data_IF_427001532850
#
_entry.id   IF_427001532850
#
_cell.length_a   1.000
_cell.length_b   1.000
_cell.length_c   1.000
_cell.angle_alpha   90.00
_cell.angle_beta   90.00
_cell.angle_gamma   90.00
#
_symmetry.space_group_name_H-M   'P 1'
#
loop_
_entity.id
_entity.type
_entity.pdbx_description
1 polymer ?
#
# COMPACT_ATOMS: atom_id res chain seq x y z
N UNK A 1 1.68 -7.43 7.84
CA UNK A 1 1.62 -6.59 6.96
C UNK A 1 1.42 -7.71 5.82
N UNK A 2 0.44 -7.79 4.96
CA UNK A 2 0.18 -8.32 3.34
C UNK A 2 -1.00 -7.43 2.49
N UNK A 3 -0.34 -7.19 1.19
CA UNK A 3 -1.31 -7.03 0.23
C UNK A 3 -0.80 -6.59 -0.97
N UNK A 4 -1.16 -6.10 -1.69
CA UNK A 4 -1.27 -5.02 -3.31
C UNK A 4 -0.17 -3.88 -3.35
N UNK A 5 0.71 -4.13 -4.02
CA UNK A 5 1.84 -3.11 -3.78
C UNK A 5 2.16 -2.75 -5.32
N UNK A 6 2.23 -1.41 -6.21
CA UNK A 6 2.94 -0.64 -7.31
C UNK A 6 4.59 -0.77 -6.47
N UNK A 7 5.26 -1.15 -7.40
CA UNK A 7 6.50 -1.20 -6.81
C UNK A 7 7.23 -0.19 -8.21
N UNK A 8 8.01 0.12 -7.66
CA UNK A 8 9.70 0.58 -8.89
C UNK A 8 11.12 0.42 -8.39
N UNK A 9 11.74 0.36 -6.89
CA UNK A 9 12.57 0.16 -6.43
C UNK A 9 12.11 0.37 -4.74
N UNK A 10 13.57 -0.29 -4.29
CA UNK A 10 13.17 0.14 -2.56
C UNK A 10 13.30 1.98 -1.79
N UNK A 11 13.04 2.37 -3.14
CA UNK A 11 12.90 3.73 -2.41
C UNK A 11 11.61 4.14 -3.33
N UNK A 12 10.86 3.46 -4.09
CA UNK A 12 9.92 4.36 -4.64
C UNK A 12 8.81 3.12 -5.30
N UNK A 13 7.81 2.98 -3.73
CA UNK A 13 6.41 2.20 -3.90
C UNK A 13 5.51 2.51 -3.34
N UNK A 14 4.41 2.11 -3.56
CA UNK A 14 3.05 2.43 -2.48
C UNK A 14 2.64 0.89 -2.61
N UNK A 15 2.48 0.68 -1.53
CA UNK A 15 1.54 -0.68 -0.72
C UNK A 15 0.05 -0.40 0.25
N UNK A 16 -0.88 -0.93 -0.56
CA UNK A 16 -2.01 -1.12 0.15
C UNK A 16 -1.97 -2.29 0.89
N UNK A 17 -1.93 -2.48 2.51
CA UNK A 17 -2.17 -3.75 3.28
C UNK A 17 -2.93 -3.75 4.33
N UNK A 18 -3.05 -5.03 4.60
CA UNK A 18 -3.56 -5.29 5.87
C UNK A 18 -2.56 -5.18 7.06
N UNK A 19 -2.57 -4.87 8.00
CA UNK A 19 -2.15 -5.14 9.06
C UNK A 19 -2.70 -4.64 10.85
N UNK A 20 -2.25 -4.74 11.51
CA UNK A 20 -2.76 -4.50 12.93
C UNK A 20 -2.60 -3.34 13.64
N UNK A 21 -3.51 -2.88 14.01
CA UNK A 21 -3.23 -1.67 15.56
C UNK A 21 -3.85 -1.83 16.69
N UNK A 22 -3.33 -1.74 17.64
CA UNK A 22 -3.83 -1.67 19.05
C UNK A 22 -5.34 -1.48 19.72
N UNK A 23 -6.34 -0.43 18.41
CA UNK A 23 -7.27 0.08 18.63
C UNK A 23 -8.06 -0.93 18.17
N UNK A 24 -8.51 -1.02 17.00
CA UNK A 24 -9.07 -1.56 15.90
C UNK A 24 -8.81 -3.37 15.75
N UNK A 25 -8.10 -3.76 15.83
CA UNK A 25 -7.17 -4.80 15.45
C UNK A 25 -6.80 -4.79 14.04
N UNK A 26 -7.25 -5.85 12.95
CA UNK A 26 -6.89 -5.99 11.68
C UNK A 26 -7.71 -4.76 10.99
N UNK A 27 -6.77 -4.17 10.35
CA UNK A 27 -6.83 -3.25 9.62
C UNK A 27 -5.99 -3.11 8.32
N UNK A 28 -7.16 -1.92 7.14
CA UNK A 28 -6.44 -1.71 6.30
C UNK A 28 -5.59 -0.22 5.90
N UNK A 29 -4.46 -0.54 5.79
CA UNK A 29 -3.76 0.76 5.57
C UNK A 29 -2.89 0.95 3.97
N UNK A 30 -2.58 2.37 3.69
CA UNK A 30 -1.36 2.74 2.81
C UNK A 30 -0.73 3.07 2.88
N UNK A 31 0.95 2.56 2.47
CA UNK A 31 1.74 3.30 2.61
C UNK A 31 2.44 3.49 1.69
N UNK A 32 3.08 4.46 1.47
CA UNK A 32 4.20 5.38 0.04
C UNK A 32 5.20 5.24 0.25
N UNK A 33 6.48 5.09 -0.06
CA UNK A 33 7.93 5.46 0.01
C UNK A 33 8.34 6.19 -1.20
N UNK A 34 8.36 7.58 -0.64
CA UNK A 34 9.00 8.40 -2.44
C UNK A 34 10.63 9.04 -2.07
N UNK A 35 11.27 8.38 -2.31
CA UNK A 35 12.49 8.40 -2.21
C UNK A 35 12.70 8.54 -0.94
N UNK A 36 12.79 7.59 -0.30
CA UNK A 36 13.50 7.16 1.13
C UNK A 36 12.12 7.89 1.99
N UNK A 37 11.64 8.30 1.96
CA UNK A 37 10.36 9.00 2.53
C UNK A 37 9.15 8.25 2.94
N UNK A 38 8.79 7.22 3.89
CA UNK A 38 7.84 6.67 3.54
C UNK A 38 6.41 7.74 4.75
N UNK A 39 5.87 8.08 4.05
CA UNK A 39 4.24 8.36 4.32
C UNK A 39 2.86 7.16 4.37
N UNK A 40 2.36 7.14 5.87
CA UNK A 40 1.65 6.44 6.14
C UNK A 40 0.05 7.28 5.71
N UNK A 41 -0.97 6.98 5.51
CA UNK A 41 -1.81 7.75 5.00
C UNK A 41 -3.25 8.19 5.69
N UNK A 42 -3.98 6.71 6.08
CA UNK A 42 -5.03 6.78 7.07
C UNK A 42 -4.53 6.59 8.50
N UNK A 43 -3.71 6.12 8.79
CA UNK A 43 -3.28 6.23 10.37
C UNK A 43 -4.58 6.01 11.27
N UNK A 44 -4.90 6.74 12.34
CA UNK A 44 -6.36 7.16 13.07
C UNK A 44 -7.43 6.81 12.38
N UNK A 45 -7.46 6.92 11.09
CA UNK A 45 -8.37 6.56 9.94
C UNK A 45 -8.24 5.24 9.18
N UNK A 46 -7.53 4.70 10.02
CA UNK A 46 -7.29 3.16 8.84
C UNK A 46 -8.49 1.81 9.15
N UNK A 47 -8.92 1.59 7.84
CA UNK A 47 -10.08 0.95 7.44
C UNK A 47 -10.27 0.11 8.68
N UNK A 48 -11.48 -0.25 9.79
CA UNK A 48 -11.08 -1.20 10.42
C UNK A 48 -12.03 -2.69 9.37
N UNK A 49 -11.24 -3.60 9.44
CA UNK A 49 -11.75 -4.84 8.62
C UNK A 49 -12.58 -5.43 9.91
N UNK A 50 -13.48 -5.90 9.12
CA UNK A 50 -15.09 -6.86 9.97
C UNK A 50 -14.45 -8.19 10.56
N UNK A 51 -14.71 -8.69 11.61
CA UNK A 51 -14.73 -10.13 12.50
C UNK A 51 -15.31 -11.00 11.83
N UNK A 52 -14.56 -11.98 10.99
CA UNK A 52 -15.20 -13.03 10.42
C UNK A 52 -14.81 -13.01 9.45
N UNK A 53 -14.04 -11.86 8.51
CA UNK A 53 -13.72 -11.38 7.06
C UNK A 53 -12.64 -12.29 6.05
N UNK A 54 -12.95 -13.41 5.89
CA UNK A 54 -12.23 -14.64 5.44
C UNK A 54 -11.01 -13.62 4.09
N UNK A 55 -11.59 -12.64 3.22
CA UNK A 55 -10.71 -12.51 2.56
C UNK A 55 -11.19 -10.88 2.55
N UNK A 56 -9.83 -10.06 2.00
CA UNK A 56 -9.75 -8.50 1.38
C UNK A 56 -9.17 -8.66 0.08
N UNK A 57 -10.03 -8.13 -0.81
CA UNK A 57 -9.87 -7.85 -1.67
C UNK A 57 -9.42 -6.63 -2.34
N UNK A 58 -8.22 -6.76 -2.62
CA UNK A 58 -7.57 -5.32 -3.07
C UNK A 58 -7.51 -5.10 -4.46
N UNK A 59 -7.28 -4.03 -5.24
CA UNK A 59 -7.66 -3.73 -6.66
C UNK A 59 -6.80 -1.90 -6.71
N UNK A 60 -5.85 -2.05 -7.75
CA UNK A 60 -5.29 -0.94 -8.05
C UNK A 60 -5.62 -0.36 -9.51
N UNK A 61 -5.81 0.74 -9.17
CA UNK A 61 -6.95 1.69 -10.27
C UNK A 61 -5.89 2.89 -11.15
N UNK A 62 -5.33 2.21 -12.36
CA UNK A 62 -4.58 3.12 -12.82
C UNK A 62 -4.91 4.06 -14.08
N UNK A 63 -4.67 5.38 -14.06
CA UNK A 63 -5.94 6.69 -14.72
C UNK A 63 -4.28 7.18 -15.19
N UNK A 64 -3.96 6.85 -15.98
CA UNK A 64 -2.63 7.48 -17.00
C UNK A 64 -1.67 8.51 -15.72
N UNK A 65 -2.18 9.58 -14.89
CA UNK A 65 -1.39 10.37 -14.25
C UNK A 65 -1.23 9.78 -12.61
N UNK A 66 -2.32 9.59 -12.25
CA UNK A 66 -2.93 8.83 -11.18
C UNK A 66 -3.52 7.38 -10.76
N UNK A 67 -3.21 7.22 -9.73
CA UNK A 67 -3.84 6.06 -9.64
C UNK A 67 -4.41 5.77 -8.05
N UNK A 68 -5.23 5.06 -7.75
CA UNK A 68 -5.73 4.62 -6.27
C UNK A 68 -6.01 3.63 -5.93
N UNK A 69 -5.98 3.06 -4.52
CA UNK A 69 -6.46 1.69 -4.03
C UNK A 69 -8.02 1.19 -3.70
N UNK A 70 -8.51 0.43 -4.41
CA UNK A 70 -9.73 0.07 -4.17
C UNK A 70 -9.81 -1.32 -3.29
N UNK A 71 -10.48 -1.50 -2.66
CA UNK A 71 -10.70 -2.73 -1.21
C UNK A 71 -12.38 -2.93 -1.88
N UNK A 72 -12.43 -4.26 -0.97
CA UNK A 72 -13.64 -5.44 -0.90
C UNK A 72 -13.69 -6.34 0.14
N UNK A 73 -15.01 -6.59 0.25
CA UNK A 73 -14.82 -7.85 1.85
C UNK A 73 -15.77 -8.77 1.05
N UNK A 74 -16.42 -8.74 0.33
CA UNK A 74 -17.33 -9.55 -0.58
C UNK A 74 -16.71 -10.00 -1.99
N UNK A 75 -15.96 -9.24 -2.41
CA UNK A 75 -15.51 -9.51 -3.54
C UNK A 75 -16.32 -9.22 -5.14
N UNK A 76 -17.05 -8.48 -4.83
CA UNK A 76 -17.77 -8.01 -5.75
C UNK A 76 -18.07 -6.31 -5.32
N UNK A 77 -18.21 -5.73 -4.31
CA UNK A 77 -19.16 -4.29 -4.33
C UNK A 77 -17.11 -3.95 -3.59
N UNK A 78 -16.10 -2.63 -4.35
CA UNK A 78 -15.78 -2.20 -4.32
C UNK A 78 -15.71 -0.87 -4.12
N UNK A 79 -14.50 -0.05 -2.52
CA UNK A 79 -14.70 0.69 -2.19
C UNK A 79 -13.58 1.65 -2.53
N UNK A 80 -13.59 2.90 -2.86
CA UNK A 80 -12.21 3.41 -3.07
C UNK A 80 -11.67 4.10 -1.78
N UNK A 81 -10.51 3.60 -1.59
CA UNK A 81 -9.81 4.53 -0.17
C UNK A 81 -9.40 5.26 -0.85
N UNK A 82 -9.55 7.20 -0.02
CA UNK A 82 -9.62 8.26 -0.57
C UNK A 82 -8.53 8.90 -0.89
N UNK A 83 -7.30 8.03 -1.33
CA UNK A 83 -5.86 8.83 -1.02
C UNK A 83 -5.44 8.32 -2.75
N UNK A 84 -5.24 9.25 -3.28
CA UNK A 84 -4.40 9.59 -4.69
C UNK A 84 -3.47 9.94 -4.83
N UNK A 85 -2.48 9.09 -5.42
CA UNK A 85 -1.51 8.68 -5.61
C UNK A 85 -0.56 9.03 -7.01
N UNK A 86 0.37 9.75 -7.46
CA UNK A 86 1.05 10.44 -8.53
C UNK A 86 1.78 8.94 -8.90
N UNK A 87 1.32 8.63 -10.17
CA UNK A 87 1.60 7.05 -11.17
C UNK A 87 3.23 7.97 -12.01
N UNK A 88 3.47 9.11 -11.91
CA UNK A 88 5.13 9.51 -12.00
C UNK A 88 6.33 8.89 -11.41
N UNK A 89 5.81 8.85 -9.87
CA UNK A 89 6.65 8.59 -8.92
C UNK A 89 7.64 6.97 -9.24
N UNK A 90 6.21 6.33 -9.68
CA UNK A 90 6.68 4.73 -10.64
C UNK A 90 7.79 5.33 -11.60
N UNK A 91 8.09 5.91 -12.58
CA UNK A 91 8.82 6.34 -13.36
C UNK A 91 10.11 6.48 -13.34
N UNK A 92 10.79 5.82 -14.42
CA UNK A 92 12.36 6.30 -14.83
C UNK A 92 12.97 7.77 -15.04
N UNK A 93 12.53 8.54 -15.66
CA UNK A 93 12.20 10.33 -15.27
C UNK A 93 12.31 10.63 -14.17
N UNK A 94 11.35 10.29 -12.91
CA UNK A 94 11.31 10.80 -11.80
C UNK A 94 12.55 9.84 -10.35
N UNK A 95 12.95 9.04 -10.76
CA UNK A 95 13.50 7.62 -10.22
C UNK A 95 15.04 7.83 -10.45
N UNK A 96 15.36 8.74 -12.00
CA UNK A 96 16.68 9.31 -12.22
C UNK A 96 17.23 10.20 -11.35
N UNK A 97 16.12 11.45 -10.88
CA UNK A 97 16.34 12.59 -10.48
C UNK A 97 17.21 12.30 -8.90
N UNK A 98 17.01 11.33 -8.17
CA UNK A 98 17.17 10.58 -6.96
C UNK A 98 18.21 9.57 -6.91
N UNK A 99 18.21 9.00 -7.81
CA UNK A 99 18.71 7.27 -8.09
C UNK A 99 19.56 7.38 -9.76
N UNK A 100 20.99 6.51 -9.28
CA UNK A 100 21.47 6.58 -10.42
C UNK A 100 21.29 5.40 -11.56
N UNK A 101 20.47 4.07 -11.11
CA UNK A 101 19.87 3.38 -11.98
C UNK A 101 18.30 3.95 -12.11
N UNK A 102 17.78 3.84 -13.41
CA UNK A 102 16.45 3.94 -14.04
C UNK A 102 15.83 3.24 -14.94
N UNK A 103 16.53 1.83 -15.00
CA UNK A 103 16.06 0.80 -16.22
C UNK A 103 15.44 -0.05 -16.59
N UNK A 104 14.22 0.32 -15.22
CA UNK A 104 13.06 -0.74 -15.18
C UNK A 104 11.81 -0.51 -15.51
N UNK A 105 11.09 -0.14 -15.03
CA UNK A 105 9.38 0.44 -15.06
C UNK A 105 8.72 -0.07 -13.58
N UNK A 106 7.28 0.59 -13.33
CA UNK A 106 6.67 0.25 -12.39
C UNK A 106 6.13 -1.52 -13.23
N UNK A 107 5.74 -1.94 -11.30
CA UNK A 107 5.20 -3.04 -11.73
C UNK A 107 4.00 -3.18 -10.61
N UNK A 108 3.07 -4.32 -10.53
CA UNK A 108 2.13 -4.66 -9.83
C UNK A 108 2.52 -6.16 -9.53
N UNK A 109 2.34 -6.08 -7.75
CA UNK A 109 2.17 -6.93 -7.13
C UNK A 109 1.48 -7.71 -5.93
N UNK A 110 1.98 -8.67 -5.62
CA UNK A 110 1.48 -9.21 -3.88
C UNK A 110 2.74 -9.18 -3.08
N UNK A 111 2.33 -8.53 -1.97
CA UNK A 111 4.08 -8.82 -0.83
C UNK A 111 3.41 -8.84 0.54
N UNK A 112 3.92 -9.88 0.83
CA UNK A 112 3.86 -9.91 2.41
C UNK A 112 5.17 -9.78 3.00
N UNK A 113 5.30 -8.98 4.59
CA UNK A 113 6.00 -8.65 4.80
C UNK A 113 5.95 -9.56 6.50
N UNK A 114 6.63 -10.02 7.40
CA UNK A 114 6.64 -10.15 8.89
C UNK A 114 8.22 -9.71 9.41
N UNK A 115 8.10 -8.91 10.38
CA UNK A 115 8.44 -8.67 10.69
C UNK A 115 8.48 -9.01 12.31
N UNK A 116 9.38 -9.57 13.46
CA UNK A 116 9.16 -10.44 14.35
C UNK A 116 8.46 -9.82 15.16
N UNK A 117 7.18 -9.19 15.85
CA UNK A 117 6.48 -8.69 17.05
C UNK A 117 7.01 -9.20 18.58
N UNK A 118 7.98 -9.29 19.26
CA UNK A 118 8.10 -9.79 20.46
C UNK A 118 6.62 -9.31 21.13
N UNK A 119 5.51 -10.33 21.35
CA UNK A 119 4.47 -9.60 22.28
C UNK A 119 5.24 -9.34 23.82
N UNK A 120 5.89 -8.23 24.55
CA UNK A 120 6.10 -7.75 25.33
C UNK A 120 4.56 -8.06 26.67
N UNK A 121 4.85 -8.88 27.15
CA UNK A 121 3.77 -9.52 28.35
C UNK A 121 4.18 -8.86 29.29
N UNK A 122 3.10 -7.99 29.38
CA UNK A 122 2.75 -6.77 30.30
C UNK A 122 1.55 -7.70 31.16
#
# INVERSE_FOLDING_TARGET
MAGLTNFYNDRHWSFVFITWNEINGSVIEIGENNRGKYTSYLKDDAIKIPEGTEYVWFRTKVRKQTYSYEYSFDGISFTQIPVTLDAAILSDDYVLQSYGGFFTGAFVGLAAVGLLWLRGQR
#
